data_IF_845043817472
#
_entry.id   IF_845043817472
#
_cell.length_a   1.000
_cell.length_b   1.000
_cell.length_c   1.000
_cell.angle_alpha   90.00
_cell.angle_beta   90.00
_cell.angle_gamma   90.00
#
_symmetry.space_group_name_H-M   'P 1'
#
loop_
_entity.id
_entity.type
_entity.pdbx_description
1 polymer ?
#
# COMPACT_ATOMS: atom_id res chain seq x y z
N UNK A 1 -9.00 -15.46 17.24
CA UNK A 1 -10.38 -16.23 16.76
C UNK A 1 -11.27 -15.01 15.46
N UNK A 2 -11.29 -13.79 16.73
CA UNK A 2 -12.27 -12.90 15.48
C UNK A 2 -11.57 -13.19 13.69
N UNK A 3 -10.03 -12.93 13.99
CA UNK A 3 -9.77 -12.19 12.38
C UNK A 3 -10.52 -13.90 11.07
N UNK A 4 -10.25 -14.87 11.80
CA UNK A 4 -10.52 -16.44 11.64
C UNK A 4 -12.04 -15.98 11.10
N UNK A 5 -12.60 -15.91 11.91
CA UNK A 5 -14.11 -15.99 11.29
C UNK A 5 -14.90 -14.68 10.66
N UNK A 6 -13.66 -13.37 10.81
CA UNK A 6 -14.02 -12.12 10.04
C UNK A 6 -13.89 -12.84 8.33
N UNK A 7 -12.95 -13.54 8.31
CA UNK A 7 -12.47 -13.82 7.03
C UNK A 7 -13.45 -15.26 6.37
N UNK A 8 -13.81 -15.77 7.20
CA UNK A 8 -14.84 -17.24 6.72
C UNK A 8 -16.16 -16.13 6.27
N UNK A 9 -16.33 -15.29 7.06
CA UNK A 9 -17.82 -14.64 6.51
C UNK A 9 -17.72 -13.60 5.87
N UNK A 10 -16.02 -13.10 5.25
CA UNK A 10 -16.15 -12.20 4.14
C UNK A 10 -16.16 -13.32 2.87
N UNK A 11 -15.42 -14.59 3.30
CA UNK A 11 -15.40 -15.35 2.14
C UNK A 11 -16.95 -16.20 1.41
N UNK A 12 -17.95 -16.35 2.53
CA UNK A 12 -18.79 -17.20 2.65
C UNK A 12 -20.17 -15.88 2.21
N UNK A 13 -20.39 -14.62 2.89
CA UNK A 13 -21.56 -14.00 3.07
C UNK A 13 -21.31 -12.94 1.48
N UNK A 14 -19.57 -12.35 1.64
CA UNK A 14 -19.85 -11.41 0.47
C UNK A 14 -18.60 -11.79 -0.65
N UNK A 15 -17.88 -12.55 -0.64
CA UNK A 15 -17.47 -13.16 -1.96
C UNK A 15 -17.98 -14.12 -2.45
N UNK A 16 -18.77 -15.13 -2.17
CA UNK A 16 -19.88 -16.20 -2.42
C UNK A 16 -20.99 -15.29 -3.19
N UNK A 17 -21.08 -14.82 -2.54
CA UNK A 17 -22.56 -13.51 -3.10
C UNK A 17 -22.35 -13.45 -4.02
N UNK A 18 -21.42 -12.60 -3.99
CA UNK A 18 -20.94 -12.09 -5.31
C UNK A 18 -20.18 -13.08 -6.46
N UNK A 19 -19.90 -13.96 -6.40
CA UNK A 19 -19.74 -14.87 -7.41
C UNK A 19 -20.66 -15.80 -7.74
N UNK A 20 -22.00 -15.87 -6.53
CA UNK A 20 -23.24 -16.37 -7.80
C UNK A 20 -23.63 -15.49 -8.22
N UNK A 21 -23.93 -14.35 -8.02
CA UNK A 21 -24.62 -13.21 -9.23
C UNK A 21 -23.96 -12.90 -10.31
N UNK A 22 -22.71 -13.07 -10.10
CA UNK A 22 -21.83 -13.31 -11.21
C UNK A 22 -21.62 -14.60 -12.24
N UNK A 23 -22.30 -15.53 -11.75
CA UNK A 23 -21.95 -16.66 -12.20
C UNK A 23 -22.88 -17.23 -13.62
N UNK A 24 -24.22 -15.85 -13.53
CA UNK A 24 -25.36 -15.87 -14.63
C UNK A 24 -24.49 -14.80 -15.65
N UNK A 25 -22.99 -14.11 -15.60
CA UNK A 25 -22.70 -13.18 -16.15
C UNK A 25 -21.09 -13.46 -16.53
N UNK A 26 -20.57 -14.66 -17.09
CA UNK A 26 -19.74 -15.43 -17.79
C UNK A 26 -18.66 -13.93 -18.49
N UNK A 27 -19.25 -12.66 -19.08
CA UNK A 27 -18.59 -11.99 -19.78
C UNK A 27 -17.99 -10.76 -18.70
N UNK A 28 -18.01 -11.05 -17.68
CA UNK A 28 -17.51 -10.08 -16.50
C UNK A 28 -16.51 -10.56 -15.95
N UNK A 29 -15.01 -9.04 -15.89
CA UNK A 29 -14.07 -9.41 -15.18
C UNK A 29 -14.02 -9.30 -13.52
N UNK A 30 -13.67 -9.85 -12.41
CA UNK A 30 -13.29 -9.78 -12.02
C UNK A 30 -12.08 -9.45 -11.10
N UNK A 31 -12.14 -8.71 -10.31
CA UNK A 31 -10.85 -8.39 -9.92
C UNK A 31 -10.84 -8.13 -8.31
N UNK A 32 -10.24 -8.90 -7.42
CA UNK A 32 -10.17 -9.04 -5.87
C UNK A 32 -9.23 -8.76 -5.63
N UNK A 33 -8.78 -7.64 -4.46
CA UNK A 33 -7.15 -7.16 -4.17
C UNK A 33 -7.77 -6.61 -2.62
N UNK A 34 -6.82 -6.21 -2.00
CA UNK A 34 -6.65 -5.61 -0.60
C UNK A 34 -5.47 -4.43 -0.77
N UNK A 35 -5.47 -3.26 0.21
CA UNK A 35 -4.70 -2.21 0.45
C UNK A 35 -3.70 -2.92 0.41
N UNK A 36 -2.97 -3.38 1.79
CA UNK A 36 -2.58 -3.70 2.20
C UNK A 36 -2.26 -5.24 3.15
N UNK A 37 -1.01 -5.87 3.72
CA UNK A 37 -1.43 -6.82 4.43
C UNK A 37 -1.40 -6.50 6.08
N UNK A 38 -1.00 -7.32 7.22
CA UNK A 38 -1.43 -6.41 8.07
C UNK A 38 -0.15 -8.00 9.17
N UNK A 39 0.76 -7.31 10.35
CA UNK A 39 1.65 -8.18 11.42
C UNK A 39 0.72 -8.01 12.49
N UNK A 40 0.55 -8.59 13.71
CA UNK A 40 0.59 -8.66 15.46
C UNK A 40 1.89 -8.07 15.86
N UNK A 41 1.43 -6.96 16.80
CA UNK A 41 2.70 -6.57 17.30
C UNK A 41 2.34 -6.75 18.45
N UNK A 42 3.54 -6.84 19.26
CA UNK A 42 3.96 -6.96 20.74
C UNK A 42 3.78 -5.56 21.43
N UNK A 43 3.42 -5.49 22.49
CA UNK A 43 2.93 -4.55 23.41
C UNK A 43 4.40 -3.92 24.45
N UNK A 44 5.46 -4.93 23.95
CA UNK A 44 6.70 -4.30 25.03
C UNK A 44 7.35 -3.54 24.12
N UNK A 45 7.30 -3.33 22.45
CA UNK A 45 8.01 -2.33 21.62
C UNK A 45 7.79 -0.92 21.12
N UNK A 46 6.79 -0.24 21.87
CA UNK A 46 6.23 0.69 21.57
C UNK A 46 7.06 1.99 22.75
N UNK A 47 7.08 2.78 21.87
CA UNK A 47 7.62 4.40 21.68
C UNK A 47 7.05 5.77 21.50
N UNK A 48 7.25 6.31 22.36
CA UNK A 48 6.27 7.93 21.91
C UNK A 48 6.96 9.15 21.63
N UNK A 49 6.69 9.60 20.38
CA UNK A 49 7.72 10.64 20.08
C UNK A 49 7.50 12.23 21.19
N UNK A 50 6.13 11.88 21.66
CA UNK A 50 6.31 13.00 22.61
C UNK A 50 7.21 12.69 24.07
N UNK A 51 7.65 11.82 23.96
CA UNK A 51 8.91 11.74 25.22
C UNK A 51 10.48 12.49 24.76
N UNK A 52 10.36 12.85 23.42
CA UNK A 52 11.63 13.40 23.23
C UNK A 52 10.95 14.39 22.12
N UNK A 53 10.20 15.16 22.00
CA UNK A 53 9.93 16.08 21.31
C UNK A 53 8.74 17.10 21.84
N UNK A 54 8.85 18.11 21.90
CA UNK A 54 7.64 18.89 22.80
C UNK A 54 6.51 19.30 20.77
N UNK A 55 5.05 19.32 21.28
CA UNK A 55 4.59 20.09 19.85
C UNK A 55 5.08 21.46 19.64
N UNK A 56 5.64 22.32 20.11
CA UNK A 56 6.11 23.41 19.72
C UNK A 56 7.28 23.68 18.76
N UNK A 57 7.98 21.73 18.42
CA UNK A 57 9.10 21.77 17.53
C UNK A 57 8.48 21.64 16.19
N UNK A 58 7.24 21.15 16.32
CA UNK A 58 6.83 20.45 15.00
C UNK A 58 5.92 21.44 14.33
N UNK A 59 5.72 21.73 13.32
CA UNK A 59 5.13 22.39 11.91
C UNK A 59 3.81 21.98 11.93
N UNK A 60 3.62 20.45 12.53
CA UNK A 60 2.12 20.07 12.12
C UNK A 60 2.53 18.95 13.70
N UNK A 61 0.85 18.40 13.57
CA UNK A 61 0.73 17.66 15.00
C UNK A 61 1.40 15.95 13.96
N UNK A 62 2.21 15.52 14.81
CA UNK A 62 2.55 14.60 14.37
C UNK A 62 1.48 13.06 13.84
N UNK A 63 1.65 12.48 12.93
CA UNK A 63 0.86 11.04 13.66
C UNK A 63 1.70 9.77 12.92
N UNK A 64 2.28 9.18 14.23
CA UNK A 64 3.33 8.15 14.61
C UNK A 64 2.39 6.85 14.61
N UNK A 65 2.91 6.03 13.65
CA UNK A 65 2.44 4.82 13.89
C UNK A 65 3.82 3.77 13.86
N UNK A 66 3.49 2.58 12.64
CA UNK A 66 4.42 2.10 11.90
C UNK A 66 5.71 2.36 11.12
N UNK A 67 5.08 3.90 10.65
CA UNK A 67 6.01 5.08 9.94
C UNK A 67 5.30 6.49 10.76
N UNK A 68 6.11 7.00 10.76
CA UNK A 68 6.06 8.66 11.25
C UNK A 68 7.08 9.99 10.75
N UNK A 69 6.26 10.69 10.18
CA UNK A 69 6.92 12.35 9.49
C UNK A 69 6.59 12.95 9.71
N UNK A 70 7.77 13.80 10.25
CA UNK A 70 7.86 14.86 10.81
C UNK A 70 8.62 15.90 10.03
N UNK A 71 7.53 17.49 10.26
CA UNK A 71 8.34 18.60 9.73
C UNK A 71 8.80 19.27 10.88
N UNK A 72 9.66 19.82 11.01
CA UNK A 72 9.97 20.67 12.46
C UNK A 72 9.20 21.94 12.08
N UNK A 73 9.03 23.03 13.29
CA UNK A 73 8.46 24.30 13.39
C UNK A 73 9.11 25.02 12.25
N UNK A 74 8.97 26.59 12.22
CA UNK A 74 9.59 27.18 12.23
C UNK A 74 10.68 27.98 13.23
N UNK A 75 11.82 28.06 12.87
CA UNK A 75 13.18 28.36 14.05
C UNK A 75 13.67 26.99 14.60
N UNK A 76 12.94 25.93 14.44
CA UNK A 76 14.20 24.51 14.10
C UNK A 76 14.31 23.94 12.87
N UNK A 77 15.51 22.81 12.77
CA UNK A 77 16.11 22.72 11.86
C UNK A 77 15.72 21.06 12.09
N UNK A 78 15.56 20.26 10.81
CA UNK A 78 15.48 18.67 10.79
C UNK A 78 16.82 17.93 11.52
N UNK A 79 17.79 18.91 11.50
CA UNK A 79 19.25 18.55 11.87
C UNK A 79 18.81 18.15 13.54
N UNK A 80 18.55 19.33 14.10
CA UNK A 80 18.07 19.35 15.47
C UNK A 80 17.08 18.77 16.11
N UNK A 81 16.23 18.51 15.73
CA UNK A 81 14.96 17.54 15.58
C UNK A 81 15.82 15.98 15.28
N UNK A 82 16.76 15.51 14.78
CA UNK A 82 17.25 14.22 14.69
C UNK A 82 18.12 14.31 16.10
N UNK A 83 18.51 15.01 16.69
CA UNK A 83 19.68 15.66 17.79
C UNK A 83 18.48 15.20 19.19
N UNK A 84 17.84 15.62 19.26
CA UNK A 84 16.55 15.06 19.93
C UNK A 84 15.96 13.44 19.98
N UNK A 85 16.16 13.31 18.69
CA UNK A 85 15.53 11.94 18.90
C UNK A 85 16.72 10.75 18.99
N UNK A 86 17.90 11.35 18.63
CA UNK A 86 18.84 10.09 19.04
C UNK A 86 18.43 9.42 19.96
N UNK A 87 18.38 9.75 21.62
CA UNK A 87 17.89 8.81 21.98
C UNK A 87 17.06 7.81 21.74
N UNK A 88 15.62 7.94 21.02
CA UNK A 88 15.17 6.58 20.68
C UNK A 88 15.75 5.64 19.47
N UNK A 89 16.50 6.28 18.66
CA UNK A 89 17.18 5.51 17.80
C UNK A 89 18.57 4.48 18.80
N UNK A 90 19.14 4.68 19.52
CA UNK A 90 20.27 4.04 20.53
C UNK A 90 19.02 2.69 20.91
N UNK A 91 17.20 2.96 21.23
CA UNK A 91 16.86 2.08 21.92
C UNK A 91 16.53 0.52 20.70
N UNK A 92 16.67 0.97 19.23
CA UNK A 92 16.73 -0.14 18.47
C UNK A 92 15.93 0.00 17.52
N UNK A 93 15.11 -0.68 16.24
CA UNK A 93 13.70 -0.81 15.86
C UNK A 93 13.18 0.03 15.17
N UNK A 94 13.82 1.39 15.04
CA UNK A 94 13.58 2.42 14.03
C UNK A 94 14.78 3.13 12.88
N UNK A 95 14.33 2.95 11.91
CA UNK A 95 15.44 3.40 10.73
C UNK A 95 15.18 5.04 10.69
N UNK A 96 15.99 5.92 10.57
CA UNK A 96 15.80 7.55 10.64
C UNK A 96 16.20 7.88 9.07
N UNK A 97 15.57 8.84 8.49
CA UNK A 97 15.74 9.46 7.08
C UNK A 97 15.48 10.75 7.52
N UNK A 98 16.78 11.94 6.83
CA UNK A 98 16.34 12.99 6.44
C UNK A 98 16.84 13.76 5.14
N UNK A 99 15.75 13.65 4.09
CA UNK A 99 15.71 13.64 2.87
C UNK A 99 16.38 15.09 2.35
N UNK A 100 16.55 16.26 3.13
CA UNK A 100 17.42 17.10 2.52
C UNK A 100 18.97 16.99 2.97
N UNK A 101 19.16 15.74 3.51
CA UNK A 101 20.55 15.38 4.03
C UNK A 101 21.54 14.09 3.13
N UNK A 102 22.26 14.23 2.58
CA UNK A 102 23.13 13.61 1.47
C UNK A 102 23.59 12.22 2.10
N UNK A 103 23.54 11.85 3.30
CA UNK A 103 23.80 10.34 3.61
C UNK A 103 22.97 9.75 3.80
N UNK A 104 21.92 10.33 4.26
CA UNK A 104 20.79 9.77 4.47
C UNK A 104 19.21 9.63 4.77
N UNK A 105 19.38 9.99 3.09
CA UNK A 105 18.07 10.14 1.97
C UNK A 105 17.13 8.98 2.19
N UNK A 106 15.72 9.33 1.82
CA UNK A 106 15.00 8.23 2.12
C UNK A 106 14.91 7.14 1.19
N UNK A 107 14.90 5.46 1.59
CA UNK A 107 15.36 4.65 0.42
C UNK A 107 14.15 4.89 -0.89
N UNK A 108 14.65 4.67 -2.00
CA UNK A 108 14.75 5.05 -3.61
C UNK A 108 13.33 3.95 -3.94
N UNK A 109 13.36 2.90 -3.19
CA UNK A 109 12.47 1.93 -3.61
C UNK A 109 10.95 2.16 -3.53
N UNK A 110 10.81 3.45 -2.06
CA UNK A 110 9.85 3.48 -1.34
C UNK A 110 8.93 4.82 -2.41
N UNK A 111 9.45 5.81 -3.72
CA UNK A 111 9.15 6.83 -4.20
C UNK A 111 8.55 7.84 -3.78
N UNK A 112 9.28 8.30 -1.94
CA UNK A 112 8.00 9.06 -1.23
C UNK A 112 9.05 9.94 -1.09
N UNK A 113 9.62 10.90 -2.21
CA UNK A 113 10.43 11.88 -1.54
C UNK A 113 9.76 13.72 -3.12
N UNK A 114 9.62 12.83 -3.62
CA UNK A 114 8.74 14.24 -4.62
C UNK A 114 7.84 15.00 -4.59
N UNK A 115 7.42 15.15 -3.10
CA UNK A 115 6.19 16.12 -3.07
C UNK A 115 6.10 16.72 -1.60
N UNK A 116 5.72 18.50 -2.25
CA UNK A 116 5.69 19.56 -0.73
C UNK A 116 5.32 18.91 0.66
N UNK A 117 3.71 17.97 0.69
CA UNK A 117 3.34 16.95 1.94
C UNK A 117 4.09 16.20 2.23
N UNK A 118 5.33 15.76 1.46
CA UNK A 118 5.88 14.93 2.02
C UNK A 118 7.11 15.54 3.10
N UNK A 119 6.98 15.21 4.49
CA UNK A 119 7.80 16.15 5.65
C UNK A 119 9.31 15.35 5.14
N UNK A 120 10.37 16.29 5.90
CA UNK A 120 11.63 16.29 5.18
C UNK A 120 12.27 14.87 6.14
N UNK A 121 11.55 14.63 7.68
CA UNK A 121 11.90 13.40 7.96
C UNK A 121 11.17 12.06 7.90
N UNK A 122 11.82 11.16 7.65
CA UNK A 122 11.47 9.85 7.94
C UNK A 122 11.59 9.31 9.01
N UNK A 123 10.69 8.56 9.98
CA UNK A 123 11.01 7.21 10.88
C UNK A 123 10.12 6.38 10.47
N UNK A 124 10.80 4.87 9.83
CA UNK A 124 10.35 3.59 9.57
C UNK A 124 10.41 2.41 10.78
N UNK A 125 9.68 2.23 11.59
CA UNK A 125 9.35 1.20 12.61
C UNK A 125 9.98 -0.45 11.69
N UNK A 126 10.65 -1.24 12.28
CA UNK A 126 11.39 -2.29 12.34
C UNK A 126 9.63 -3.27 12.56
N UNK A 127 9.17 -4.26 12.18
CA UNK A 127 8.36 -5.51 12.22
C UNK A 127 8.18 -5.67 13.71
N UNK A 128 6.60 -5.47 14.43
CA UNK A 128 7.04 -5.47 15.48
C UNK A 128 7.27 -4.50 16.72
N UNK A 129 7.83 -3.13 16.23
CA UNK A 129 8.07 -2.36 16.95
C UNK A 129 6.74 -1.03 16.60
N UNK A 130 6.85 0.22 17.28
CA UNK A 130 5.38 1.45 16.94
C UNK A 130 5.87 2.29 17.53
N UNK A 131 6.14 3.54 17.09
CA UNK A 131 6.32 4.70 17.63
C UNK A 131 5.05 5.88 18.04
N UNK A 132 4.46 5.83 18.36
CA UNK A 132 3.16 6.39 18.92
C UNK A 132 3.52 7.91 19.18
N UNK A 133 2.21 9.32 18.80
CA UNK A 133 2.39 10.22 19.02
C UNK A 133 2.71 10.22 21.04
N UNK A 134 1.64 9.65 21.44
CA UNK A 134 2.03 9.95 22.81
C UNK A 134 1.29 8.89 23.73
N UNK A 135 0.67 8.96 25.20
CA UNK A 135 0.34 8.16 26.22
C UNK A 135 -1.60 8.33 26.19
N UNK A 136 -2.16 9.08 25.34
CA UNK A 136 -3.14 9.44 25.14
C UNK A 136 -3.91 8.20 24.38
N UNK A 137 -2.89 7.60 23.54
CA UNK A 137 -3.51 6.21 22.56
C UNK A 137 -4.03 5.43 23.26
N UNK A 138 -5.28 4.68 22.75
CA UNK A 138 -5.71 3.49 23.07
C UNK A 138 -4.66 2.46 22.53
N UNK A 139 -3.51 2.47 22.22
CA UNK A 139 -2.88 1.46 21.79
C UNK A 139 -3.26 -0.11 22.32
N UNK A 140 -3.50 -0.31 23.49
CA UNK A 140 -3.70 -1.79 23.77
C UNK A 140 -5.04 -2.02 23.67
N UNK A 141 -5.61 -1.35 22.86
CA UNK A 141 -6.70 -2.01 22.02
C UNK A 141 -6.54 -2.55 20.60
N UNK A 142 -5.13 -1.94 19.84
CA UNK A 142 -5.32 -2.17 18.47
C UNK A 142 -4.84 -3.84 18.30
N UNK A 143 -5.42 -4.44 17.49
CA UNK A 143 -5.02 -5.95 17.28
C UNK A 143 -4.24 -6.12 15.79
N UNK A 144 -3.23 -5.56 15.68
CA UNK A 144 -1.88 -5.60 14.46
C UNK A 144 -2.24 -4.33 13.93
N UNK A 145 -1.16 -4.51 12.88
CA UNK A 145 -1.13 -2.87 12.23
C UNK A 145 -0.05 -3.40 11.14
N UNK A 146 -0.40 -2.41 10.23
CA UNK A 146 0.38 -2.16 8.69
C UNK A 146 1.44 -0.66 8.56
N UNK A 147 1.41 -1.07 7.25
CA UNK A 147 2.41 0.07 6.93
C UNK A 147 4.17 0.37 7.32
N UNK A 148 4.42 -0.88 7.66
CA UNK A 148 5.70 -1.03 7.39
C UNK A 148 6.56 -1.16 5.87
N UNK A 149 7.76 -1.01 6.00
CA UNK A 149 8.33 -1.30 4.38
C UNK A 149 8.24 -2.25 3.66
N UNK A 150 7.05 -2.67 2.82
CA UNK A 150 6.88 -3.96 2.37
C UNK A 150 8.34 -4.08 1.47
N UNK A 151 8.84 -3.97 0.95
CA UNK A 151 10.54 -4.38 0.87
C UNK A 151 10.92 -6.16 1.83
N UNK A 152 11.06 -5.09 3.71
CA UNK A 152 11.33 -6.14 4.18
C UNK A 152 10.45 -6.90 4.80
N UNK A 153 9.10 -6.53 4.81
CA UNK A 153 7.99 -7.47 5.60
C UNK A 153 7.30 -7.82 4.64
N UNK A 154 7.31 -8.95 4.81
CA UNK A 154 6.12 -9.76 3.64
C UNK A 154 4.73 -10.22 3.90
N UNK A 155 4.51 -9.65 5.08
CA UNK A 155 3.23 -9.62 6.40
C UNK A 155 2.50 -8.30 5.47
N UNK A 156 2.94 -7.13 5.10
CA UNK A 156 2.06 -5.95 4.10
C UNK A 156 2.28 -6.47 2.98
N UNK A 157 2.51 -7.75 2.08
CA UNK A 157 1.80 -7.99 0.85
C UNK A 157 0.16 -8.01 0.96
N UNK A 158 -0.42 -7.47 -0.27
CA UNK A 158 -1.93 -8.04 -0.21
C UNK A 158 -2.03 -8.81 -1.58
N UNK A 159 -3.04 -9.09 -1.28
CA UNK A 159 -3.82 -10.42 -2.17
C UNK A 159 -4.50 -9.83 -3.47
N UNK A 160 -4.17 -10.45 -4.30
CA UNK A 160 -4.76 -9.95 -6.10
C UNK A 160 -4.81 -11.45 -6.53
N UNK A 161 -6.44 -11.51 -7.02
CA UNK A 161 -7.49 -12.54 -7.51
C UNK A 161 -7.95 -11.92 -8.97
N UNK A 162 -8.09 -12.44 -10.05
CA UNK A 162 -8.72 -11.92 -10.80
C UNK A 162 -9.70 -13.01 -11.51
N UNK A 163 -10.41 -12.91 -12.02
CA UNK A 163 -11.41 -13.91 -12.61
C UNK A 163 -12.14 -13.37 -13.93
N UNK A 164 -12.36 -14.08 -15.38
CA UNK A 164 -12.75 -13.25 -16.18
C UNK A 164 -12.94 -13.73 -17.83
N UNK A 165 -13.24 -13.36 -18.70
CA UNK A 165 -13.12 -13.75 -19.80
C UNK A 165 -11.62 -13.27 -20.50
N UNK A 166 -11.34 -12.21 -19.78
CA UNK A 166 -9.87 -11.52 -20.27
C UNK A 166 -8.36 -12.69 -19.77
N UNK A 167 -8.61 -13.06 -18.68
CA UNK A 167 -7.38 -13.94 -17.87
C UNK A 167 -7.67 -15.30 -18.96
N UNK A 168 -6.68 -16.08 -18.28
CA UNK A 168 -6.25 -17.45 -18.64
C UNK A 168 -6.96 -18.11 -17.45
N UNK A 169 -7.14 -19.16 -17.48
CA UNK A 169 -7.51 -19.95 -16.16
C UNK A 169 -6.51 -20.63 -15.43
N UNK A 170 -6.33 -20.83 -13.87
CA UNK A 170 -5.70 -22.06 -13.74
C UNK A 170 -4.18 -21.33 -13.56
N UNK A 171 -3.70 -19.97 -13.60
CA UNK A 171 -2.41 -19.38 -13.38
C UNK A 171 -2.08 -18.60 -12.29
N UNK A 172 -0.75 -18.61 -11.70
CA UNK A 172 -0.26 -18.49 -10.51
C UNK A 172 0.45 -17.48 -11.22
N UNK A 173 0.67 -16.06 -10.81
CA UNK A 173 1.68 -15.48 -10.93
C UNK A 173 2.98 -14.89 -10.02
N UNK A 174 3.42 -14.47 -10.36
CA UNK A 174 4.62 -13.69 -8.73
C UNK A 174 4.46 -12.71 -8.25
N UNK A 175 4.77 -12.44 -7.19
CA UNK A 175 4.38 -11.22 -6.27
C UNK A 175 4.30 -9.93 -7.51
N UNK A 176 3.95 -8.61 -7.60
CA UNK A 176 3.98 -7.31 -8.14
C UNK A 176 3.47 -6.25 -7.47
N UNK A 177 3.62 -4.95 -8.29
CA UNK A 177 3.34 -3.73 -7.21
C UNK A 177 2.20 -3.52 -7.65
N UNK A 178 1.43 -2.89 -6.51
CA UNK A 178 -0.09 -2.68 -6.90
C UNK A 178 -0.33 -1.26 -8.17
N UNK A 179 0.90 -0.78 -7.65
CA UNK A 179 0.72 0.36 -9.26
C UNK A 179 0.48 -0.19 -10.71
N UNK A 180 0.95 -1.13 -11.18
CA UNK A 180 0.54 -2.09 -12.08
C UNK A 180 -1.34 -2.16 -12.54
N UNK A 181 -1.64 -2.68 -11.59
CA UNK A 181 -3.27 -2.39 -11.65
C UNK A 181 -3.96 -1.53 -12.37
N UNK A 182 -3.54 -0.59 -11.94
CA UNK A 182 -4.54 0.77 -13.13
C UNK A 182 -4.28 0.71 -14.41
N UNK A 183 -3.11 -0.04 -15.36
CA UNK A 183 -3.16 -0.13 -16.64
C UNK A 183 -3.61 -1.26 -16.67
N UNK A 184 -3.64 -1.91 -15.85
CA UNK A 184 -4.71 -3.06 -16.34
C UNK A 184 -6.19 -2.80 -16.37
N UNK A 185 -6.01 -2.34 -15.44
CA UNK A 185 -7.92 -1.47 -15.44
C UNK A 185 -8.26 -1.08 -16.57
N UNK A 186 -7.40 0.08 -17.47
CA UNK A 186 -7.46 0.71 -18.36
C UNK A 186 -7.81 -0.16 -19.70
N UNK A 187 -6.53 -1.26 -19.86
CA UNK A 187 -6.48 -2.27 -20.10
C UNK A 187 -8.24 -3.01 -21.13
N UNK A 188 -8.52 -3.14 -19.45
CA UNK A 188 -9.76 -4.23 -19.49
C UNK A 188 -11.04 -3.73 -19.80
N UNK A 189 -11.04 -2.07 -19.39
CA UNK A 189 -12.23 -1.78 -19.87
C UNK A 189 -12.26 -0.85 -21.71
N UNK A 190 -11.33 -1.50 -21.86
CA UNK A 190 -10.58 -0.49 -23.11
C UNK A 190 -10.18 0.96 -23.53
N UNK A 191 -9.92 1.36 -22.55
CA UNK A 191 -9.66 2.90 -22.62
C UNK A 191 -8.12 3.20 -22.31
N UNK A 192 -7.66 4.17 -23.18
CA UNK A 192 -6.21 4.52 -23.16
C UNK A 192 -5.86 4.81 -21.50
N UNK A 193 -4.69 4.20 -20.81
CA UNK A 193 -4.56 4.78 -19.46
C UNK A 193 -4.14 6.64 -19.72
N UNK A 194 -4.34 7.12 -18.74
CA UNK A 194 -3.43 8.52 -18.16
C UNK A 194 -1.76 7.89 -18.03
N UNK A 195 -0.96 8.62 -18.08
CA UNK A 195 0.59 8.47 -17.53
C UNK A 195 0.60 8.17 -16.06
N UNK A 196 1.20 7.00 -15.97
CA UNK A 196 1.54 6.50 -14.44
C UNK A 196 2.60 5.73 -14.51
N UNK A 197 3.01 4.99 -13.41
CA UNK A 197 3.88 4.43 -12.77
C UNK A 197 4.25 2.78 -12.97
N UNK A 198 2.83 2.36 -13.44
CA UNK A 198 2.68 1.13 -13.74
C UNK A 198 2.74 0.51 -14.91
N UNK A 199 2.94 -0.73 -15.24
CA UNK A 199 3.28 -1.65 -16.46
C UNK A 199 2.49 -2.56 -16.38
N UNK A 200 1.65 -2.49 -17.71
CA UNK A 200 0.74 -3.77 -18.27
C UNK A 200 1.44 -4.83 -18.40
N UNK A 201 2.44 -5.23 -19.02
CA UNK A 201 3.65 -6.07 -19.01
C UNK A 201 4.06 -7.40 -17.77
N UNK A 202 3.34 -6.61 -16.82
CA UNK A 202 3.39 -7.45 -15.72
C UNK A 202 2.81 -9.19 -15.73
N UNK A 203 1.01 -8.36 -16.95
CA UNK A 203 0.08 -9.28 -16.71
C UNK A 203 0.27 -10.13 -18.48
N UNK A 204 1.05 -10.02 -19.19
CA UNK A 204 1.26 -10.18 -20.29
C UNK A 204 0.81 -11.68 -20.08
N UNK A 205 1.39 -12.65 -19.33
CA UNK A 205 1.25 -13.66 -19.16
C UNK A 205 -0.06 -14.69 -18.51
N UNK A 206 -0.83 -13.69 -18.01
CA UNK A 206 -1.79 -13.85 -17.65
C UNK A 206 -3.33 -13.72 -18.19
N UNK A 207 -3.00 -12.40 -19.10
CA UNK A 207 -4.03 -12.31 -20.25
C UNK A 207 -4.28 -13.32 -21.47
N UNK A 208 -5.20 -13.43 -22.22
CA UNK A 208 -5.41 -14.13 -23.21
C UNK A 208 -4.92 -13.12 -24.33
N UNK A 209 -4.12 -14.11 -25.26
CA UNK A 209 -3.78 -13.22 -26.82
C UNK A 209 -4.56 -11.86 -27.36
N UNK A 210 -5.77 -12.67 -27.51
CA UNK A 210 -6.86 -11.62 -27.89
C UNK A 210 -6.82 -10.25 -27.70
N UNK A 211 -6.86 -9.94 -26.31
CA UNK A 211 -6.85 -8.55 -24.97
C UNK A 211 -6.23 -7.91 -25.48
N UNK A 212 -4.39 -8.58 -25.42
CA UNK A 212 -3.47 -7.38 -25.95
C UNK A 212 -3.45 -6.28 -26.63
N UNK A 213 -4.39 -5.21 -26.38
CA UNK A 213 -3.83 -4.17 -26.91
C UNK A 213 -2.26 -4.08 -26.71
N UNK A 214 -1.74 -3.64 -28.24
CA UNK A 214 -0.60 -3.23 -28.58
C UNK A 214 -0.36 -2.02 -28.16
N UNK A 215 0.64 -1.22 -27.47
CA UNK A 215 0.65 0.03 -28.14
C UNK A 215 1.14 0.36 -29.04
N UNK A 216 0.15 1.24 -29.85
CA UNK A 216 0.13 1.80 -30.68
C UNK A 216 1.36 3.15 -30.94
N UNK A 217 2.42 2.50 -31.30
CA UNK A 217 3.36 3.22 -32.42
C UNK A 217 2.58 4.41 -32.96
N UNK A 218 2.16 5.69 -33.47
CA UNK A 218 1.49 6.40 -33.99
C UNK A 218 1.27 5.97 -35.68
N UNK A 219 0.31 5.33 -36.29
CA UNK A 219 0.21 4.84 -37.46
C UNK A 219 -1.66 4.75 -37.40
N UNK A 220 -2.17 5.22 -38.37
CA UNK A 220 -3.49 4.82 -38.74
C UNK A 220 -3.90 3.52 -38.60
N UNK A 221 -4.69 3.23 -37.87
CA UNK A 221 -4.85 1.13 -37.90
C UNK A 221 -6.47 1.22 -37.23
N UNK A 222 -7.20 0.71 -38.23
CA UNK A 222 -8.65 0.83 -38.00
C UNK A 222 -9.06 0.08 -36.67
N UNK A 223 -10.29 1.00 -35.86
CA UNK A 223 -10.92 0.51 -34.32
C UNK A 223 -11.62 -1.26 -34.80
N UNK A 224 -10.69 -1.89 -34.26
CA UNK A 224 -11.25 -3.38 -33.89
C UNK A 224 -12.14 -3.50 -32.80
N UNK A 225 -13.27 -4.19 -32.77
CA UNK A 225 -14.85 -4.40 -31.82
C UNK A 225 -13.92 -4.29 -30.64
N UNK A 226 -14.33 -3.13 -29.61
CA UNK A 226 -14.30 -3.15 -28.22
C UNK A 226 -15.25 -3.63 -28.13
N UNK A 227 -14.98 -5.04 -27.12
CA UNK A 227 -15.20 -5.30 -26.27
C UNK A 227 -15.49 -4.77 -24.88
N UNK A 228 -16.56 -3.51 -24.11
CA UNK A 228 -16.60 -3.06 -23.34
C UNK A 228 -17.05 -3.97 -22.08
N UNK A 229 -16.12 -4.90 -21.70
CA UNK A 229 -15.81 -5.69 -20.68
C UNK A 229 -16.66 -5.36 -19.57
N UNK A 230 -17.30 -5.40 -18.59
CA UNK A 230 -17.60 -4.99 -17.65
C UNK A 230 -16.54 -4.90 -16.67
N UNK A 231 -15.84 -4.49 -15.83
CA UNK A 231 -14.52 -4.62 -14.40
C UNK A 231 -15.50 -4.50 -13.18
N UNK A 232 -15.38 -5.43 -12.31
CA UNK A 232 -15.74 -5.34 -10.91
C UNK A 232 -14.07 -5.13 -10.32
N UNK A 233 -14.05 -3.83 -9.44
CA UNK A 233 -13.20 -4.59 -8.38
C UNK A 233 -13.74 -4.38 -7.70
N UNK A 234 -13.37 -5.10 -6.17
CA UNK A 234 -13.67 -5.53 -4.75
C UNK A 234 -12.15 -5.04 -4.18
N UNK A 235 -12.12 -4.32 -3.44
CA UNK A 235 -11.55 -3.83 -2.30
C UNK A 235 -11.54 -4.06 -1.00
N UNK A 236 -10.60 -5.01 -0.41
CA UNK A 236 -11.12 -5.46 0.76
C UNK A 236 -10.27 -4.70 1.65
N UNK A 237 -10.41 -4.02 2.80
CA UNK A 237 -10.11 -3.48 4.04
C UNK A 237 -10.50 -3.76 5.31
N UNK A 238 -9.26 -4.47 5.80
CA UNK A 238 -9.88 -5.49 7.08
C UNK A 238 -9.09 -4.86 8.34
N UNK A 239 -9.98 -4.18 8.46
CA UNK A 239 -9.41 -3.04 9.83
C UNK A 239 -9.92 -4.46 11.25
N UNK A 240 -8.62 -4.70 12.12
CA UNK A 240 -9.28 -5.50 13.25
C UNK A 240 -8.71 -4.18 14.62
N UNK A 241 -10.59 -3.77 14.88
CA UNK A 241 -10.65 -2.84 15.46
C UNK A 241 -11.38 -3.66 16.46
#
# INVERSE_FOLDING_TARGET
FQYRERMENLDKEILGYVLEKLSKRPEINLLVTSDHGHIDVAHEHIRFISDYLSDEMLGEKPYCSSTCSLRPADGYTADQILEYLAPLFETGGFRVFNRDNPYDQFPDHLHFTNHRWIPPILILAEPGWLLLDDRSDQWSKWHGLHGYDPSTCPEMQTIFYARGPAFKRAVTMEAFESVNVYPLLAHLLGVKPRPNNGSLAVFKHVLKDGNLVQEESSGNGNITNFVIGLVIVLVLVIGLY
#
